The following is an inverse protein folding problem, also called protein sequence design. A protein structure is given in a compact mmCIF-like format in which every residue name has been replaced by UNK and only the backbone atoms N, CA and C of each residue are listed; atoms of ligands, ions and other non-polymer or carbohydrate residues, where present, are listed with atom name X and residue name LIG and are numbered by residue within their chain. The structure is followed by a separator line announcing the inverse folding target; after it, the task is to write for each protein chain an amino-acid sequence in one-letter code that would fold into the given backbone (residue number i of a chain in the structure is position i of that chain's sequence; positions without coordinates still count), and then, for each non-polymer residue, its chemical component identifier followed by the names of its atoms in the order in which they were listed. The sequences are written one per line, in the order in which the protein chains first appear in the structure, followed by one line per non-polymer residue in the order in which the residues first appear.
data_IF_622304622542
#
_entry.id   IF_622304622542
#
_cell.length_a   1.000
_cell.length_b   1.000
_cell.length_c   1.000
_cell.angle_alpha   90.00
_cell.angle_beta   90.00
_cell.angle_gamma   90.00
#
_symmetry.space_group_name_H-M   'P 1'
#
loop_
_entity.id
_entity.type
_entity.pdbx_description
1 polymer ?
#
# COMPACT_ATOMS: atom_id res chain seq x y z
N UNK A 1 -24.60 -28.98 42.77
CA UNK A 1 -22.85 -28.40 43.22
C UNK A 1 -22.93 -26.61 42.04
N UNK A 2 -23.30 -25.92 43.25
CA UNK A 2 -23.56 -24.81 42.93
C UNK A 2 -21.70 -24.39 42.69
N UNK A 3 -21.80 -23.48 41.37
CA UNK A 3 -20.77 -21.99 41.09
C UNK A 3 -21.16 -20.77 41.63
N UNK A 4 -20.85 -20.05 42.27
CA UNK A 4 -21.53 -18.83 42.19
C UNK A 4 -21.20 -17.68 41.32
N UNK A 5 -21.80 -17.07 40.44
CA UNK A 5 -21.65 -15.65 39.60
C UNK A 5 -21.82 -14.82 40.67
N UNK A 6 -20.22 -14.66 40.82
CA UNK A 6 -19.57 -13.41 41.02
C UNK A 6 -20.00 -11.90 40.58
N UNK A 7 -21.06 -10.98 40.90
CA UNK A 7 -20.88 -10.32 40.39
C UNK A 7 -19.87 -8.70 41.11
N UNK A 8 -19.04 -8.31 39.99
CA UNK A 8 -18.74 -7.59 40.36
C UNK A 8 -18.75 -6.16 39.04
N UNK A 9 -20.12 -5.26 39.79
CA UNK A 9 -20.32 -3.98 38.95
C UNK A 9 -19.51 -2.97 40.04
N UNK A 10 -18.60 -2.59 38.85
CA UNK A 10 -17.36 -1.06 39.46
C UNK A 10 -18.22 -0.86 37.87
N UNK A 11 -18.62 0.77 38.18
CA UNK A 11 -19.00 1.01 36.47
C UNK A 11 -17.78 1.87 36.47
N UNK A 12 -17.31 1.71 35.21
CA UNK A 12 -16.53 2.64 34.22
C UNK A 12 -17.21 3.13 33.56
N UNK A 13 -18.02 4.33 33.25
CA UNK A 13 -18.55 4.85 31.76
C UNK A 13 -16.96 5.38 31.08
N UNK A 14 -16.31 4.17 30.41
CA UNK A 14 -15.24 4.20 29.15
C UNK A 14 -16.10 4.74 28.29
N UNK A 15 -15.60 5.78 27.71
CA UNK A 15 -15.48 6.10 26.65
C UNK A 15 -14.83 4.67 25.25
N UNK A 16 -15.89 4.33 24.47
CA UNK A 16 -15.27 3.60 24.10
C UNK A 16 -13.95 4.32 23.14
N UNK A 17 -13.13 3.90 23.43
CA UNK A 17 -11.16 4.55 22.55
C UNK A 17 -11.69 4.35 21.30
N UNK A 18 -12.19 4.99 19.72
CA UNK A 18 -12.22 4.74 18.47
C UNK A 18 -10.65 4.12 18.34
N UNK A 19 -10.90 3.07 17.10
CA UNK A 19 -9.56 2.81 17.20
C UNK A 19 -8.84 3.53 15.95
N UNK A 20 -7.81 4.09 16.04
CA UNK A 20 -7.08 5.16 15.50
C UNK A 20 -7.23 4.98 13.85
N UNK A 21 -7.47 3.50 13.23
CA UNK A 21 -7.86 3.01 11.73
C UNK A 21 -9.37 3.52 11.51
N UNK A 22 -10.12 3.47 12.45
CA UNK A 22 -11.51 3.36 12.21
C UNK A 22 -11.45 5.01 12.41
N UNK A 23 -10.87 5.76 13.10
CA UNK A 23 -10.70 7.66 13.18
C UNK A 23 -10.29 7.83 11.84
N UNK A 24 -9.65 7.18 11.09
CA UNK A 24 -8.52 7.92 10.12
C UNK A 24 -9.25 7.52 8.79
N UNK A 25 -10.69 6.44 8.59
CA UNK A 25 -11.60 6.50 8.13
C UNK A 25 -12.43 7.41 8.16
N UNK A 26 -13.34 7.43 9.20
CA UNK A 26 -14.26 8.74 9.25
C UNK A 26 -13.97 10.00 9.01
N UNK A 27 -12.62 10.50 8.63
CA UNK A 27 -11.82 11.39 8.52
C UNK A 27 -11.88 11.16 7.04
N UNK A 28 -11.79 10.47 6.43
CA UNK A 28 -11.68 10.29 5.52
C UNK A 28 -13.37 10.75 4.89
N UNK A 29 -14.31 10.02 5.50
CA UNK A 29 -15.55 10.44 5.39
C UNK A 29 -15.82 11.92 5.67
N UNK A 30 -15.29 12.75 6.05
CA UNK A 30 -15.04 13.77 6.58
C UNK A 30 -14.74 14.94 5.55
N UNK A 31 -14.38 14.51 4.77
CA UNK A 31 -13.28 14.90 3.63
C UNK A 31 -11.80 15.39 3.98
N UNK A 32 -10.95 14.42 4.82
CA UNK A 32 -9.66 14.53 4.77
C UNK A 32 -8.72 14.36 3.57
N UNK A 33 -8.35 15.12 2.64
CA UNK A 33 -7.73 15.16 1.70
C UNK A 33 -6.19 15.00 1.37
N UNK A 34 -5.43 14.54 2.59
CA UNK A 34 -4.17 15.08 3.00
C UNK A 34 -3.74 13.49 2.94
N UNK A 35 -1.95 13.39 2.80
CA UNK A 35 -1.37 12.25 2.74
C UNK A 35 -2.13 10.61 4.19
N UNK A 36 -1.19 9.86 4.18
CA UNK A 36 -2.35 9.07 4.96
C UNK A 36 -0.84 8.21 5.85
N UNK A 37 0.73 8.79 5.03
CA UNK A 37 1.76 8.82 5.41
C UNK A 37 1.60 9.48 7.48
N UNK A 38 1.72 7.96 8.16
CA UNK A 38 2.17 8.80 9.83
C UNK A 38 0.56 8.66 10.34
N UNK A 39 -0.71 8.44 9.67
CA UNK A 39 -1.80 8.21 10.37
C UNK A 39 -1.93 6.48 10.41
N UNK A 40 -2.66 6.43 11.48
CA UNK A 40 -3.22 5.21 12.41
C UNK A 40 -1.56 4.39 12.27
N UNK A 41 -0.57 4.89 12.97
CA UNK A 41 0.54 4.02 13.04
C UNK A 41 0.62 2.32 13.55
N UNK A 42 0.79 1.49 13.24
CA UNK A 42 0.81 0.12 13.74
C UNK A 42 -0.58 -0.72 13.40
N UNK A 43 -1.34 0.19 12.07
CA UNK A 43 -1.91 -0.56 11.73
C UNK A 43 -1.24 0.01 9.59
N UNK A 44 -2.07 -1.79 8.99
CA UNK A 44 -1.56 -1.50 7.78
C UNK A 44 -2.54 -0.67 6.82
N UNK A 45 -1.90 -0.18 5.65
CA UNK A 45 -2.24 0.63 4.96
C UNK A 45 -2.25 -0.13 3.65
N UNK A 46 -3.41 0.22 2.71
CA UNK A 46 -3.70 -0.41 1.37
C UNK A 46 -3.49 0.17 0.15
N UNK A 47 -2.74 0.05 -1.00
CA UNK A 47 -2.95 0.53 -2.17
C UNK A 47 -4.27 -0.27 -2.86
N UNK A 48 -4.85 0.53 -3.88
CA UNK A 48 -6.69 -0.21 -3.81
C UNK A 48 -6.68 0.11 -5.95
N UNK A 49 -6.77 -0.92 -6.11
CA UNK A 49 -7.56 -1.39 -7.50
C UNK A 49 -8.67 -1.81 -7.27
N UNK A 50 -9.44 -0.91 -8.68
CA UNK A 50 -10.94 -1.17 -8.39
C UNK A 50 -10.82 -1.66 -9.89
N UNK A 51 -11.43 -2.73 -10.69
CA UNK A 51 -11.51 -3.05 -11.73
C UNK A 51 -13.17 -3.75 -11.93
N UNK A 52 -13.53 -4.06 -13.04
CA UNK A 52 -15.26 -4.75 -13.62
C UNK A 52 -14.53 -6.43 -13.60
N UNK A 53 -15.20 -6.99 -13.02
CA UNK A 53 -15.41 -8.68 -12.86
C UNK A 53 -14.90 -9.51 -13.79
N UNK A 54 -14.93 -8.67 -15.50
CA UNK A 54 -14.42 -9.76 -16.80
C UNK A 54 -12.96 -9.24 -16.61
N UNK A 55 -12.02 -8.28 -15.86
CA UNK A 55 -10.65 -7.81 -15.78
C UNK A 55 -10.52 -8.77 -14.36
N UNK A 56 -10.66 -8.66 -13.51
CA UNK A 56 -10.65 -9.40 -12.44
C UNK A 56 -9.92 -10.52 -12.01
N UNK A 57 -10.35 -11.31 -12.83
CA UNK A 57 -9.58 -12.95 -12.83
C UNK A 57 -8.07 -12.44 -13.64
N UNK A 58 -7.53 -11.97 -14.46
CA UNK A 58 -6.76 -11.27 -15.13
C UNK A 58 -5.64 -10.89 -14.67
N UNK A 59 -6.43 -9.64 -13.18
CA UNK A 59 -5.53 -9.26 -12.86
C UNK A 59 -5.13 -9.79 -11.22
N UNK A 60 -6.01 -10.77 -10.64
CA UNK A 60 -5.72 -11.56 -9.90
C UNK A 60 -4.46 -12.20 -9.69
N UNK A 61 -4.70 -12.94 -11.26
CA UNK A 61 -3.84 -14.04 -11.65
C UNK A 61 -2.18 -13.26 -11.71
N UNK A 62 -2.08 -11.88 -12.34
CA UNK A 62 -0.87 -10.84 -12.56
C UNK A 62 -0.39 -10.57 -11.35
N UNK A 63 -1.46 -10.34 -10.37
CA UNK A 63 -0.73 -10.26 -8.62
C UNK A 63 -0.12 -11.36 -8.15
N UNK A 64 -0.86 -12.78 -7.75
CA UNK A 64 -0.16 -14.01 -7.86
C UNK A 64 1.43 -14.29 -8.79
N UNK A 65 1.39 -13.75 -10.10
CA UNK A 65 2.61 -13.87 -10.81
C UNK A 65 3.52 -12.98 -10.30
N UNK A 66 2.99 -11.76 -9.64
CA UNK A 66 4.07 -11.20 -9.61
C UNK A 66 3.79 -10.85 -7.70
N UNK A 67 3.93 -11.53 -6.85
CA UNK A 67 3.74 -10.92 -5.51
C UNK A 67 4.60 -9.63 -4.69
N UNK A 68 5.58 -10.06 -4.85
CA UNK A 68 6.20 -8.62 -4.82
C UNK A 68 5.80 -7.34 -4.70
N UNK A 69 5.54 -6.81 -6.29
CA UNK A 69 5.04 -5.61 -6.45
C UNK A 69 3.49 -5.59 -6.13
N UNK A 70 2.63 -6.66 -6.12
CA UNK A 70 1.46 -6.66 -6.40
C UNK A 70 0.89 -7.53 -4.79
N UNK A 71 1.01 -7.72 -3.29
CA UNK A 71 0.89 -8.11 -2.31
C UNK A 71 -0.55 -8.23 -2.14
N UNK A 72 -1.66 -8.98 -2.32
CA UNK A 72 -2.96 -8.97 -2.52
C UNK A 72 -3.16 -9.37 -0.43
N UNK A 73 -3.31 -7.85 -0.37
CA UNK A 73 -4.07 -8.56 1.69
C UNK A 73 -5.36 -7.89 1.67
N UNK A 74 -6.47 -8.09 0.56
CA UNK A 74 -7.99 -8.33 0.60
C UNK A 74 -8.43 -8.24 -0.75
N UNK A 75 -9.63 -8.47 -0.97
CA UNK A 75 -10.37 -8.46 -2.41
C UNK A 75 -11.81 -8.78 -1.59
N UNK A 76 -12.81 -7.85 -2.26
CA UNK A 76 -14.34 -7.95 -2.51
C UNK A 76 -14.67 -8.90 -3.16
N UNK A 77 -15.74 -9.11 -2.74
CA UNK A 77 -16.87 -9.88 -3.61
C UNK A 77 -17.49 -8.68 -4.50
N UNK A 78 -17.99 -9.83 -5.97
CA UNK A 78 -18.22 -8.62 -6.56
C UNK A 78 -19.45 -7.77 -6.35
N UNK A 79 -19.06 -6.34 -6.96
CA UNK A 79 -20.62 -5.52 -6.86
C UNK A 79 -20.78 -5.48 -5.02
N UNK A 80 -19.87 -5.62 -4.15
CA UNK A 80 -19.84 -5.69 -2.64
C UNK A 80 -18.28 -4.67 -2.25
N UNK A 81 -19.05 -2.96 -1.85
CA UNK A 81 -17.95 -2.33 -1.52
C UNK A 81 -17.29 -2.59 -0.23
N UNK A 82 -17.71 -3.81 0.11
CA UNK A 82 -16.96 -4.44 1.71
C UNK A 82 -15.70 -5.41 2.02
N UNK A 83 -15.07 -5.06 2.90
CA UNK A 83 -13.97 -6.23 2.65
C UNK A 83 -13.61 -6.09 4.31
N UNK A 84 -14.85 -7.38 4.84
CA UNK A 84 -14.89 -6.88 6.42
C UNK A 84 -13.18 -7.78 7.22
N UNK A 85 -12.88 -8.77 6.15
CA UNK A 85 -11.25 -9.20 6.82
C UNK A 85 -10.49 -8.13 6.70
N UNK A 86 -10.52 -6.69 6.30
CA UNK A 86 -9.64 -5.70 6.71
C UNK A 86 -10.41 -4.38 7.76
N UNK A 87 -11.51 -4.41 7.71
CA UNK A 87 -12.25 -3.68 8.60
C UNK A 87 -13.72 -4.13 8.39
N UNK A 88 -14.35 -3.84 9.94
CA UNK A 88 -16.20 -4.19 9.81
C UNK A 88 -17.06 -3.11 9.04
N UNK A 89 -16.66 -1.89 9.55
CA UNK A 89 -17.24 -1.13 9.05
C UNK A 89 -16.90 -0.51 7.54
N UNK A 90 -15.73 -0.88 7.01
CA UNK A 90 -14.76 -0.59 5.80
C UNK A 90 -15.88 -0.22 4.57
N UNK A 91 -16.05 0.91 3.65
CA UNK A 91 -17.03 1.55 3.07
C UNK A 91 -15.73 1.60 1.77
N UNK A 92 -15.39 0.40 0.88
CA UNK A 92 -13.87 1.15 0.07
C UNK A 92 -14.66 2.61 -0.88
N UNK A 93 -15.73 2.67 -0.99
CA UNK A 93 -16.31 4.04 -1.70
C UNK A 93 -15.76 5.23 -1.27
N UNK A 94 -16.07 5.04 -0.16
CA UNK A 94 -15.76 6.18 0.70
C UNK A 94 -14.46 6.37 1.90
N UNK A 95 -13.87 5.24 2.22
CA UNK A 95 -12.54 5.25 3.38
C UNK A 95 -11.05 5.64 2.48
N UNK A 96 -10.87 6.28 1.84
CA UNK A 96 -10.10 7.11 1.25
C UNK A 96 -9.93 8.07 0.60
N UNK A 97 -9.06 8.86 1.46
CA UNK A 97 -9.05 10.66 1.14
C UNK A 97 -9.01 11.20 -0.57
N UNK A 98 -8.39 10.05 -1.39
CA UNK A 98 -9.21 10.55 -2.81
C UNK A 98 -8.74 9.18 -3.51
N UNK A 99 -9.59 9.09 -4.98
CA UNK A 99 -9.52 8.32 -5.94
C UNK A 99 -8.88 8.44 -6.82
N UNK A 100 -8.40 8.24 -7.99
CA UNK A 100 -8.12 8.30 -8.94
C UNK A 100 -8.73 7.30 -10.71
N UNK A 101 -9.93 7.91 -11.26
CA UNK A 101 -11.24 7.39 -11.72
C UNK A 101 -10.27 7.44 -13.39
N UNK A 102 -9.84 6.44 -13.95
CA UNK A 102 -9.59 6.29 -15.35
C UNK A 102 -10.28 5.78 -16.51
N UNK A 103 -10.25 6.18 -17.27
CA UNK A 103 -10.49 5.99 -18.59
C UNK A 103 -9.31 5.82 -19.63
N UNK A 104 -9.27 4.82 -20.17
CA UNK A 104 -8.53 4.38 -21.92
C UNK A 104 -7.06 4.56 -21.24
N UNK A 105 -6.81 4.52 -20.21
CA UNK A 105 -5.26 5.06 -19.26
C UNK A 105 -5.03 6.26 -19.11
N UNK A 106 -6.00 7.22 -19.01
CA UNK A 106 -6.26 8.48 -18.84
C UNK A 106 -7.13 8.52 -17.54
N UNK A 107 -6.36 9.33 -16.32
CA UNK A 107 -6.96 10.00 -14.89
C UNK A 107 -8.06 10.80 -15.63
N UNK A 108 -9.16 11.08 -15.22
CA UNK A 108 -10.60 11.60 -16.09
C UNK A 108 -11.04 12.32 -14.79
N UNK A 109 -10.30 12.01 -13.56
CA UNK A 109 -11.23 12.44 -12.39
C UNK A 109 -10.41 11.57 -10.37
N UNK A 110 -10.22 12.86 -9.98
CA UNK A 110 -9.42 12.71 -8.18
C UNK A 110 -10.54 12.89 -7.75
N UNK A 111 -11.77 12.08 -7.12
CA UNK A 111 -12.93 12.74 -6.92
C UNK A 111 -12.18 12.45 -4.76
N UNK A 112 -13.06 12.82 -3.65
CA UNK A 112 -12.85 11.73 -2.83
C UNK A 112 -13.62 10.92 -2.24
N UNK A 113 -14.66 10.95 -3.03
CA UNK A 113 -15.35 9.27 -3.19
C UNK A 113 -16.09 8.81 -4.27
N UNK A 114 -16.60 7.47 -4.30
CA UNK A 114 -16.23 7.01 -5.91
C UNK A 114 -17.81 6.62 -5.75
N UNK A 115 -18.74 7.49 -4.77
CA UNK A 115 -20.13 6.60 -5.24
C UNK A 115 -21.32 6.41 -6.02
N UNK A 116 -20.99 7.89 -6.57
CA UNK A 116 -21.24 7.93 -8.48
C UNK A 116 -20.47 7.14 -9.22
N UNK A 117 -19.46 6.44 -9.20
CA UNK A 117 -18.96 5.64 -10.10
C UNK A 117 -18.93 4.17 -9.59
N UNK A 118 -19.54 3.69 -8.44
CA UNK A 118 -19.96 1.99 -8.22
C UNK A 118 -20.83 1.47 -8.82
N UNK A 119 -20.59 0.42 -9.34
CA UNK A 119 -21.58 -0.70 -10.36
C UNK A 119 -21.07 -2.09 -9.33
N UNK A 120 -22.05 -2.60 -9.74
CA UNK A 120 -22.45 -4.00 -9.84
C UNK A 120 -21.86 -4.93 -10.06
N UNK A 121 -21.30 -4.45 -10.81
CA UNK A 121 -19.87 -5.24 -11.53
C UNK A 121 -18.45 -5.44 -11.08
N UNK A 122 -18.26 -4.32 -10.26
CA UNK A 122 -17.13 -3.74 -9.72
C UNK A 122 -16.25 -4.75 -8.39
N UNK A 123 -15.03 -5.32 -8.90
CA UNK A 123 -14.20 -5.96 -7.72
C UNK A 123 -13.04 -4.70 -7.49
N UNK A 124 -12.93 -4.86 -5.95
CA UNK A 124 -11.60 -4.14 -5.37
C UNK A 124 -10.59 -5.20 -4.50
N UNK A 125 -9.25 -4.52 -5.39
CA UNK A 125 -8.48 -5.35 -4.46
C UNK A 125 -7.35 -4.38 -3.88
N UNK A 126 -7.33 -4.97 -2.54
CA UNK A 126 -6.17 -3.93 -1.78
C UNK A 126 -5.10 -4.74 -1.93
N UNK A 127 -3.95 -4.16 -1.65
CA UNK A 127 -2.66 -4.48 -1.89
C UNK A 127 -1.71 -3.91 -1.02
N UNK A 128 -1.12 -4.71 0.00
CA UNK A 128 0.02 -4.18 0.83
C UNK A 128 0.73 -3.14 0.46
N UNK A 129 1.42 -2.11 1.12
CA UNK A 129 2.20 -1.07 1.17
C UNK A 129 3.45 -1.13 2.14
N UNK A 130 4.65 -0.66 1.46
CA UNK A 130 5.91 -0.40 2.18
C UNK A 130 5.65 0.26 3.40
N UNK A 131 4.59 1.07 3.73
CA UNK A 131 4.57 1.69 4.97
C UNK A 131 4.42 0.86 5.87
N UNK A 132 3.68 -0.16 5.84
CA UNK A 132 3.56 -1.24 7.06
C UNK A 132 5.00 -1.52 7.38
N UNK A 133 6.17 -1.71 6.39
CA UNK A 133 7.33 -2.04 7.09
C UNK A 133 8.23 -1.17 7.83
N UNK A 134 8.10 -0.05 7.06
CA UNK A 134 8.71 1.42 7.82
C UNK A 134 8.69 1.33 8.86
N UNK A 135 7.25 1.43 9.47
CA UNK A 135 7.31 1.21 10.92
C UNK A 135 8.12 -0.32 11.70
N UNK A 136 8.57 -0.90 11.19
CA UNK A 136 9.78 -2.38 11.80
C UNK A 136 10.83 -1.70 11.62
N UNK A 137 11.01 -0.74 10.16
CA UNK A 137 12.56 -0.53 9.96
C UNK A 137 12.86 0.75 11.63
N UNK A 138 11.72 1.52 11.61
CA UNK A 138 11.79 2.85 12.36
C UNK A 138 11.93 2.14 13.93
N UNK A 139 11.60 1.16 14.12
CA UNK A 139 11.12 0.74 15.51
C UNK A 139 12.66 -0.21 16.21
N UNK A 140 13.39 -0.92 14.67
CA UNK A 140 14.90 -0.94 15.27
C UNK A 140 16.05 0.10 15.13
N UNK A 141 15.43 1.52 15.17
CA UNK A 141 16.41 2.67 15.16
C UNK A 141 17.05 2.63 13.91
N UNK A 142 16.82 2.16 12.59
CA UNK A 142 17.07 2.54 11.14
C UNK A 142 16.55 3.59 10.83
N UNK A 143 17.72 4.46 10.14
CA UNK A 143 17.25 6.21 9.58
C UNK A 143 16.16 6.05 8.22
N UNK A 144 15.19 6.54 7.93
CA UNK A 144 14.42 6.51 6.96
C UNK A 144 13.82 8.03 6.36
N UNK A 145 14.76 8.54 5.66
CA UNK A 145 15.20 9.10 5.44
C UNK A 145 14.39 10.59 4.81
N UNK A 146 13.37 9.69 4.03
CA UNK A 146 12.56 10.66 3.42
C UNK A 146 11.20 10.65 4.48
N UNK A 147 11.54 10.34 5.63
CA UNK A 147 10.41 10.44 6.56
C UNK A 147 11.04 11.65 7.41
N UNK A 148 12.18 11.40 7.42
CA UNK A 148 12.93 12.17 8.31
C UNK A 148 12.72 13.64 8.11
N UNK A 149 12.89 14.02 6.63
CA UNK A 149 13.10 15.20 5.82
C UNK A 149 11.52 15.61 5.13
N UNK A 150 10.54 15.00 6.03
CA UNK A 150 9.15 14.81 5.61
C UNK A 150 8.91 15.19 3.65
N UNK A 151 9.67 14.12 3.04
CA UNK A 151 9.43 14.30 1.73
C UNK A 151 8.53 12.66 1.14
N UNK A 152 7.71 12.71 0.17
CA UNK A 152 7.57 11.43 -0.41
C UNK A 152 8.89 10.27 -0.66
N UNK A 153 8.30 9.37 -0.78
CA UNK A 153 9.65 8.21 -0.83
C UNK A 153 9.84 8.11 -2.42
N UNK A 154 11.38 8.05 -2.83
CA UNK A 154 11.47 8.37 -4.24
C UNK A 154 11.23 6.47 -4.82
N UNK A 155 10.59 6.50 -6.05
CA UNK A 155 10.55 5.53 -6.87
C UNK A 155 10.72 5.74 -8.25
N UNK A 156 10.85 4.50 -8.97
CA UNK A 156 11.69 4.08 -9.94
C UNK A 156 11.25 3.60 -10.99
N UNK A 157 10.91 3.28 -12.18
CA UNK A 157 10.65 2.47 -13.32
C UNK A 157 11.87 1.64 -13.53
N UNK A 158 12.13 0.30 -13.80
CA UNK A 158 12.90 -0.60 -13.76
C UNK A 158 12.95 -0.92 -14.94
N UNK A 159 13.97 -1.89 -15.18
CA UNK A 159 13.83 -3.17 -16.39
C UNK A 159 13.36 -4.34 -15.85
N UNK A 160 13.15 -4.12 -14.81
CA UNK A 160 12.64 -5.86 -13.98
C UNK A 160 11.42 -5.90 -14.64
N UNK A 161 11.27 -6.58 -15.89
CA UNK A 161 10.00 -6.73 -16.61
C UNK A 161 9.10 -7.91 -15.28
N UNK A 162 7.46 -7.68 -15.29
CA UNK A 162 6.71 -8.32 -14.56
C UNK A 162 6.32 -9.16 -15.43
N UNK A 163 6.22 -10.65 -14.66
CA UNK A 163 5.14 -11.88 -15.48
C UNK A 163 3.91 -11.50 -16.25
N UNK A 164 3.14 -11.22 -17.43
CA UNK A 164 2.43 -10.61 -17.96
C UNK A 164 0.85 -11.75 -17.45
N UNK A 165 0.08 -10.96 -17.43
CA UNK A 165 -1.42 -11.77 -17.68
C UNK A 165 -2.74 -11.10 -18.16
N UNK A 166 -3.33 -11.53 -18.88
CA UNK A 166 -4.27 -10.77 -19.80
C UNK A 166 -3.65 -9.54 -20.36
N UNK A 167 -4.62 -8.28 -20.20
CA UNK A 167 -4.16 -7.06 -20.77
C UNK A 167 -3.02 -6.14 -19.63
N UNK A 168 -2.45 -7.07 -18.35
CA UNK A 168 -1.67 -6.41 -17.33
C UNK A 168 -0.38 -7.01 -17.59
N UNK A 169 0.22 -6.24 -18.24
CA UNK A 169 2.23 -6.08 -18.17
C UNK A 169 2.51 -4.97 -18.11
N UNK A 170 4.01 -4.54 -17.85
CA UNK A 170 4.93 -3.68 -17.74
C UNK A 170 6.28 -4.20 -16.69
N UNK A 171 7.00 -2.96 -16.62
CA UNK A 171 7.78 -2.88 -15.69
C UNK A 171 7.67 -2.81 -14.34
N UNK A 172 8.31 -3.39 -13.51
CA UNK A 172 8.41 -3.01 -12.27
C UNK A 172 9.05 -2.09 -11.87
N UNK A 173 7.84 -1.38 -10.76
CA UNK A 173 8.19 0.29 -9.95
C UNK A 173 8.62 -0.26 -8.45
N UNK A 174 10.31 0.75 -8.32
CA UNK A 174 10.34 0.50 -7.22
C UNK A 174 10.60 1.74 -6.19
N UNK A 175 10.71 1.45 -5.18
CA UNK A 175 10.73 2.31 -3.90
C UNK A 175 12.14 2.09 -3.06
N UNK A 176 13.04 3.10 -3.08
CA UNK A 176 14.32 3.34 -2.83
C UNK A 176 14.52 4.15 -1.31
N UNK A 177 15.64 3.35 -0.19
CA UNK A 177 15.87 4.04 0.78
C UNK A 177 17.54 3.68 0.99
N UNK A 178 18.22 4.99 1.00
CA UNK A 178 19.61 4.61 1.06
C UNK A 178 20.11 4.46 2.57
N UNK A 179 20.96 3.24 2.73
CA UNK A 179 21.72 2.69 4.37
C UNK A 179 22.94 2.21 4.09
N UNK A 180 23.33 2.91 5.62
CA UNK A 180 25.27 2.32 5.59
C UNK A 180 24.95 1.07 5.67
N UNK A 181 26.24 0.32 5.07
CA UNK A 181 25.89 -1.58 4.96
C UNK A 181 25.53 -1.77 6.05
N UNK A 182 25.75 -1.83 7.56
CA UNK A 182 25.50 -2.33 8.05
C UNK A 182 23.81 -2.55 8.18
N UNK A 183 23.36 -1.22 8.00
CA UNK A 183 21.24 -1.42 8.30
C UNK A 183 20.89 -1.44 6.79
N UNK A 184 21.49 -1.81 5.89
CA UNK A 184 21.33 -2.28 4.57
C UNK A 184 20.99 -3.42 5.15
N UNK A 185 21.85 -4.68 5.38
CA UNK A 185 22.31 -5.84 5.91
C UNK A 185 20.67 -5.95 7.07
N UNK A 186 20.45 -5.28 7.78
CA UNK A 186 19.28 -5.23 8.98
C UNK A 186 18.39 -4.73 8.42
N UNK A 187 17.80 -3.94 7.59
CA UNK A 187 16.88 -3.59 6.88
C UNK A 187 16.66 -4.88 6.13
N UNK A 188 17.23 -5.82 5.26
CA UNK A 188 16.98 -6.51 4.68
C UNK A 188 16.04 -7.66 5.37
N UNK A 189 16.27 -7.94 6.83
CA UNK A 189 16.74 -8.95 7.33
C UNK A 189 14.84 -9.18 7.96
N UNK A 190 15.12 -7.54 8.61
CA UNK A 190 13.51 -7.38 9.01
C UNK A 190 12.36 -7.14 7.67
N UNK A 191 12.84 -6.27 6.34
CA UNK A 191 11.96 -6.73 5.43
C UNK A 191 11.78 -7.74 5.27
N UNK A 192 12.61 -9.02 4.89
CA UNK A 192 12.52 -10.56 4.84
C UNK A 192 10.92 -10.81 5.26
N UNK A 193 10.78 -10.13 6.63
CA UNK A 193 9.56 -10.93 7.13
C UNK A 193 8.34 -10.74 6.88
N UNK A 194 8.11 -9.35 6.17
CA UNK A 194 6.59 -9.42 5.71
C UNK A 194 6.50 -9.28 4.53
N UNK A 195 6.37 -10.33 3.79
CA UNK A 195 6.06 -11.25 2.88
C UNK A 195 5.04 -10.37 2.05
N UNK A 196 3.32 -9.99 2.65
CA UNK A 196 2.42 -9.29 2.35
C UNK A 196 2.68 -8.30 1.80
N UNK A 197 3.46 -7.06 2.34
CA UNK A 197 3.67 -5.57 2.04
C UNK A 197 5.46 -5.59 1.20
N UNK A 198 5.42 -6.47 0.43
CA UNK A 198 6.89 -6.46 -0.37
C UNK A 198 7.74 -7.14 -0.24
N UNK A 199 7.83 -7.64 1.24
CA UNK A 199 8.78 -8.04 1.41
C UNK A 199 10.42 -8.24 1.80
N UNK A 200 11.40 -8.91 1.46
CA UNK A 200 13.29 -8.49 1.18
C UNK A 200 13.03 -7.54 0.22
N UNK A 201 14.18 -6.71 -0.15
CA UNK A 201 14.32 -6.03 -1.39
C UNK A 201 14.72 -6.37 -2.68
N UNK A 202 14.44 -6.21 -3.68
CA UNK A 202 14.55 -6.44 -4.77
C UNK A 202 16.35 -6.43 -5.60
N UNK A 203 16.88 -5.41 -4.74
CA UNK A 203 17.46 -5.10 -5.79
C UNK A 203 18.60 -4.22 -4.49
N UNK A 204 20.21 -4.15 -4.52
CA UNK A 204 21.00 -3.25 -3.26
C UNK A 204 22.16 -2.45 -4.35
N UNK A 205 22.14 -1.89 -4.21
CA UNK A 205 23.77 -0.80 -4.97
C UNK A 205 23.05 -0.89 -6.36
N UNK A 206 24.15 -0.11 -7.33
CA UNK A 206 24.44 -0.45 -8.88
C UNK A 206 22.89 0.12 -9.48
N UNK A 207 22.67 1.35 -9.87
CA UNK A 207 21.25 1.50 -9.62
C UNK A 207 20.95 1.32 -11.63
N UNK A 208 21.90 1.65 -11.98
CA UNK A 208 21.86 1.20 -13.69
C UNK A 208 21.78 -0.15 -13.77
N UNK A 209 21.88 -1.06 -13.05
CA UNK A 209 21.63 -2.93 -13.09
C UNK A 209 20.71 -3.05 -13.20
N UNK A 210 19.41 -2.61 -12.60
CA UNK A 210 17.84 -2.78 -13.00
C UNK A 210 17.38 -1.21 -13.40
N UNK A 211 18.23 -0.66 -14.49
CA UNK A 211 17.97 0.34 -15.70
C UNK A 211 17.57 1.81 -15.01
N UNK A 212 18.18 2.28 -14.22
CA UNK A 212 17.85 3.26 -13.13
C UNK A 212 18.89 4.22 -13.85
N UNK A 213 18.57 5.31 -14.59
CA UNK A 213 19.94 5.69 -15.03
C UNK A 213 20.18 7.32 -14.45
N UNK A 214 19.56 7.85 -13.63
CA UNK A 214 19.55 8.91 -12.67
C UNK A 214 18.49 8.84 -11.82
N UNK A 215 19.59 8.41 -10.48
CA UNK A 215 19.19 8.40 -9.03
C UNK A 215 18.43 9.82 -8.58
N UNK A 216 18.71 10.56 -8.75
CA UNK A 216 18.40 12.14 -8.22
C UNK A 216 17.35 12.43 -9.11
N UNK A 217 17.05 11.77 -10.11
CA UNK A 217 15.68 11.52 -10.85
C UNK A 217 14.72 10.49 -10.75
N UNK A 218 13.84 10.51 -9.59
CA UNK A 218 12.44 9.53 -9.68
C UNK A 218 11.38 9.88 -10.54
N UNK A 219 10.85 9.12 -11.01
CA UNK A 219 10.01 8.75 -11.62
C UNK A 219 8.37 9.47 -10.89
N UNK A 220 8.55 8.77 -9.57
CA UNK A 220 7.89 9.40 -8.83
C UNK A 220 7.65 9.73 -7.36
N UNK A 221 7.34 10.44 -6.45
CA UNK A 221 8.26 10.96 -5.28
C UNK A 221 8.86 12.12 -5.16
N UNK A 222 9.36 12.32 -4.62
CA UNK A 222 11.07 13.29 -3.89
C UNK A 222 11.98 12.62 -4.27
N UNK A 223 13.07 13.48 -4.64
CA UNK A 223 14.32 13.23 -4.74
C UNK A 223 15.01 13.18 -3.13
N UNK A 224 15.83 12.02 -2.84
CA UNK A 224 16.23 11.38 -1.53
C UNK A 224 17.91 11.11 -1.87
N UNK A 225 19.08 12.22 -1.32
CA UNK A 225 20.07 12.16 -1.35
C UNK A 225 20.51 10.49 -1.29
N UNK A 226 21.68 10.33 -1.72
CA UNK A 226 22.38 8.76 -0.98
C UNK A 226 23.99 9.37 -0.89
N UNK A 227 24.47 9.04 0.40
CA UNK A 227 25.48 9.81 0.33
C UNK A 227 26.47 8.58 0.56
N UNK A 228 27.99 9.10 0.32
CA UNK A 228 29.04 8.50 -0.06
C UNK A 228 29.07 7.08 0.53
N UNK A 229 28.88 6.75 1.62
CA UNK A 229 29.06 5.61 2.93
C UNK A 229 27.42 4.65 2.89
N UNK A 230 27.18 5.13 1.84
CA UNK A 230 25.73 4.16 1.46
C UNK A 230 25.23 3.66 0.66
N UNK A 231 24.20 2.80 0.55
CA UNK A 231 23.67 1.85 -0.54
C UNK A 231 22.31 2.00 -0.87
N UNK A 232 22.04 2.64 -1.68
CA UNK A 232 20.57 2.55 -2.09
C UNK A 232 20.19 1.06 -2.21
N UNK A 233 18.96 1.02 -1.44
CA UNK A 233 18.00 -0.54 -1.19
C UNK A 233 16.83 0.09 -2.08
N UNK A 234 16.58 -1.51 -2.86
CA UNK A 234 15.33 -0.89 -3.80
C UNK A 234 14.17 -1.84 -3.81
N UNK A 235 13.13 -1.77 -2.77
CA UNK A 235 11.88 -3.06 -2.74
C UNK A 235 11.16 -2.52 -3.92
N UNK A 236 10.23 -3.99 -4.18
CA UNK A 236 9.46 -3.35 -5.24
C UNK A 236 8.22 -2.76 -4.44
N UNK A 237 7.09 -1.32 -5.24
CA UNK A 237 6.24 -0.90 -4.97
C UNK A 237 5.35 -1.26 -5.48
N UNK A 238 3.80 -0.69 -5.02
CA UNK A 238 2.65 -0.72 -5.40
C UNK A 238 2.13 0.47 -5.95
N UNK A 239 2.94 1.01 -6.51
CA UNK A 239 2.63 1.90 -7.93
C UNK A 239 2.93 1.25 -9.11
N UNK A 240 3.67 0.26 -8.91
CA UNK A 240 3.19 -1.40 -10.05
C UNK A 240 2.39 -1.48 -10.57
N UNK A 241 1.56 -2.09 -9.80
CA UNK A 241 -0.43 -2.31 -10.42
C UNK A 241 -0.75 -0.51 -10.85
N UNK A 242 -0.77 0.60 -10.44
CA UNK A 242 -1.09 1.33 -10.97
C UNK A 242 -0.73 1.63 -12.43
N UNK A 243 0.78 1.68 -12.49
CA UNK A 243 1.56 1.61 -14.28
C UNK A 243 0.75 0.57 -15.14
N UNK A 244 0.57 -0.43 -14.36
CA UNK A 244 0.33 -1.47 -15.19
C UNK A 244 -1.29 -1.08 -15.67
N UNK A 245 -1.73 -0.99 -15.17
CA UNK A 245 -3.35 -0.51 -15.45
C UNK A 245 -3.71 0.89 -16.20
N UNK A 246 -2.58 1.50 -15.73
CA UNK A 246 -2.67 2.66 -16.74
C UNK A 246 -2.00 2.54 -18.18
N UNK A 247 -1.24 1.28 -17.85
CA UNK A 247 -0.38 1.58 -19.62
C UNK A 247 -1.21 0.24 -20.02
N UNK A 248 -2.52 -0.79 -19.40
CA UNK A 248 -3.60 -1.72 -20.09
C UNK A 248 -4.67 -0.81 -21.01
N UNK A 249 -4.57 0.30 -20.76
CA UNK A 249 -5.64 1.06 -21.42
C UNK A 249 -6.77 0.32 -21.21
N UNK A 250 -7.46 0.19 -19.93
CA UNK A 250 -8.42 0.05 -19.89
C UNK A 250 -9.47 1.08 -19.86
N UNK A 251 -10.54 0.11 -20.24
CA UNK A 251 -11.95 0.94 -20.45
C UNK A 251 -12.67 1.73 -19.23
N UNK A 252 -12.39 1.69 -18.29
CA UNK A 252 -12.33 1.93 -16.68
C UNK A 252 -12.02 1.06 -15.64
N UNK A 253 -11.32 2.18 -14.72
CA UNK A 253 -10.77 1.52 -13.45
C UNK A 253 -10.95 2.49 -12.30
N UNK A 254 -10.77 2.50 -11.22
CA UNK A 254 -10.67 2.96 -10.22
C UNK A 254 -8.96 2.46 -9.45
N UNK A 255 -8.68 3.82 -8.72
CA UNK A 255 -7.12 3.54 -7.75
C UNK A 255 -7.24 4.30 -6.71
N UNK A 256 -6.10 4.34 -5.58
CA UNK A 256 -5.91 5.71 -4.75
C UNK A 256 -5.56 6.48 -5.77
N UNK A 257 -5.32 7.93 -5.21
CA UNK A 257 -4.52 8.23 -5.50
C UNK A 257 -3.26 8.59 -4.80
N UNK A 258 -1.74 8.97 -5.60
CA UNK A 258 -0.70 8.34 -4.70
C UNK A 258 -0.28 8.96 -3.08
N UNK A 259 0.20 7.82 -2.40
CA UNK A 259 0.21 8.41 -0.91
C UNK A 259 -1.09 8.52 -0.37
N UNK A 260 -2.40 8.32 -0.59
CA UNK A 260 -3.05 8.54 0.17
C UNK A 260 -4.30 6.54 -0.18
N UNK A 261 -3.95 6.45 1.09
CA UNK A 261 -3.86 5.23 0.83
C UNK A 261 -5.22 4.48 1.88
N UNK A 262 -5.64 3.56 1.40
CA UNK A 262 -6.53 3.12 2.52
C UNK A 262 -5.55 2.19 3.84
N UNK A 263 -6.62 2.96 4.70
CA UNK A 263 -6.80 2.61 6.05
C UNK A 263 -6.99 0.96 6.47
N UNK A 264 -6.45 0.29 6.96
CA UNK A 264 -7.36 -1.18 7.52
C UNK A 264 -7.24 -1.62 9.41
N UNK A 265 -8.26 -1.94 9.70
CA UNK A 265 -8.27 -2.19 10.65
C UNK A 265 -6.60 -3.49 11.22
N UNK A 266 -6.41 -4.36 10.08
CA UNK A 266 -5.13 -5.47 10.35
C UNK A 266 -3.96 -4.44 10.91
N UNK A 267 -3.17 -5.16 12.00
CA UNK A 267 -1.76 -4.70 12.72
C UNK A 267 -0.55 -5.45 11.42
N UNK A 268 -0.01 -3.76 11.67
CA UNK A 268 1.59 -4.14 11.00
C UNK A 268 2.29 -5.96 11.38
N UNK A 269 2.12 -5.93 12.39
CA UNK A 269 3.18 -6.93 13.57
C UNK A 269 2.59 -7.88 13.03
N UNK A 270 0.74 -8.53 12.69
CA UNK A 270 0.05 -9.76 11.83
C UNK A 270 0.59 -9.95 10.58
N UNK A 271 1.08 -9.19 9.96
CA UNK A 271 1.92 -9.45 8.51
C UNK A 271 3.22 -9.52 9.10
N UNK A 272 3.83 -9.97 9.56
CA UNK A 272 5.77 -10.61 9.90
C UNK A 272 4.65 -11.93 9.98
N UNK A 273 6.11 -12.72 9.31
CA UNK A 273 6.06 -13.97 9.35
C UNK A 273 7.59 -14.51 10.30
N UNK A 274 7.59 -15.72 10.93
CA UNK A 274 8.76 -16.15 11.69
C UNK A 274 9.92 -16.37 10.62
#
# INVERSE_FOLDING_TARGET
MNVELAKNQQGNTGATKILPSLQARLDCRAGMATTTAGVANGYVQGNLAILPEKLAAAFHRFCQLNPKPCPIIGMSDVGDPRIPALGLDLDIRTDLPRYRVWRDGEVVEEPTDIMAHWRDDLVAFVLGCSYSFEEALMADDLPIRHVERKLRVPMYRTNIVCSPAGPFAGPMVVSMRPFKPADAIRAVQITSRFPSVHGAPVHLGHPHSIGIADIAKPDYGDPVPVEADEIPVFWACGVTPQAVIAAAKLPFAITHAPGLMLVTDLQNKQLAVL
#
